data_IF_235950984415
#
_entry.id   IF_235950984415
#
_cell.length_a   1.000
_cell.length_b   1.000
_cell.length_c   1.000
_cell.angle_alpha   90.00
_cell.angle_beta   90.00
_cell.angle_gamma   90.00
#
_symmetry.space_group_name_H-M   'P 1'
#
loop_
_entity.id
_entity.type
_entity.pdbx_description
1 polymer ?
#
# COMPACT_ATOMS: atom_id res chain seq x y z
N UNK A 1 -0.07 -10.60 24.89
CA UNK A 1 -2.03 -10.50 24.95
C UNK A 1 -2.30 -11.94 23.73
N UNK A 2 -2.80 -12.49 24.54
CA UNK A 2 -3.17 -14.06 23.68
C UNK A 2 -4.20 -13.37 22.74
N UNK A 3 -4.97 -12.92 22.88
CA UNK A 3 -5.94 -12.48 21.91
C UNK A 3 -6.26 -11.17 21.17
N UNK A 4 -5.96 -11.18 20.04
CA UNK A 4 -6.27 -9.89 19.38
C UNK A 4 -7.79 -9.03 18.98
N UNK A 5 -8.35 -8.08 19.78
CA UNK A 5 -9.92 -7.21 19.40
C UNK A 5 -9.76 -6.96 18.19
N UNK A 6 -10.58 -6.68 18.26
CA UNK A 6 -11.11 -5.46 16.86
C UNK A 6 -10.69 -4.68 16.70
N UNK A 7 -10.49 -3.65 18.36
CA UNK A 7 -10.06 -2.04 18.49
C UNK A 7 -8.35 -2.44 18.45
N UNK A 8 -7.73 -3.57 18.88
CA UNK A 8 -6.29 -3.62 19.01
C UNK A 8 -6.19 -3.73 17.03
N UNK A 9 -6.77 -4.67 16.10
CA UNK A 9 -6.68 -4.77 14.61
C UNK A 9 -6.79 -2.91 13.85
N UNK A 10 -8.19 -2.41 14.34
CA UNK A 10 -8.32 -1.31 13.85
C UNK A 10 -7.09 -0.16 14.21
N UNK A 11 -6.80 -0.08 15.44
CA UNK A 11 -5.51 0.27 15.76
C UNK A 11 -4.29 0.22 15.17
N UNK A 12 -3.98 -1.15 14.98
CA UNK A 12 -2.87 -1.42 13.89
C UNK A 12 -3.04 -1.04 12.47
N UNK A 13 -3.90 -0.94 11.73
CA UNK A 13 -4.38 -0.37 10.71
C UNK A 13 -4.08 0.66 10.49
N UNK A 14 -4.47 1.66 11.40
CA UNK A 14 -4.51 3.30 11.61
C UNK A 14 -3.32 3.51 11.72
N UNK A 15 -2.33 2.45 12.92
CA UNK A 15 -0.78 2.95 12.46
C UNK A 15 -0.22 3.06 11.42
N UNK A 16 -0.14 1.37 10.86
CA UNK A 16 0.02 1.54 9.67
C UNK A 16 -0.27 2.45 8.72
N UNK A 17 -1.32 3.38 8.34
CA UNK A 17 -1.49 4.09 7.57
C UNK A 17 -0.59 5.24 8.08
N UNK A 18 -0.82 6.04 9.24
CA UNK A 18 -0.18 7.18 9.45
C UNK A 18 1.37 6.78 9.52
N UNK A 19 1.73 5.39 9.80
CA UNK A 19 3.13 5.40 9.13
C UNK A 19 3.41 5.52 7.79
N UNK A 20 2.88 5.19 6.93
CA UNK A 20 2.75 5.34 5.47
C UNK A 20 2.58 6.53 5.07
N UNK A 21 1.74 7.23 5.45
CA UNK A 21 2.06 8.46 5.41
C UNK A 21 3.06 9.37 5.34
N UNK A 22 3.54 9.00 6.87
CA UNK A 22 4.76 9.45 7.47
C UNK A 22 5.92 9.54 6.58
N UNK A 23 6.00 8.26 5.56
CA UNK A 23 7.04 8.04 5.12
C UNK A 23 7.15 8.29 3.54
N UNK A 24 6.40 9.11 2.76
CA UNK A 24 6.06 9.60 1.91
C UNK A 24 6.31 11.28 1.79
N UNK A 25 7.14 11.39 0.83
CA UNK A 25 6.98 13.19 1.50
C UNK A 25 5.75 13.52 0.22
N UNK A 26 5.32 13.64 -0.61
CA UNK A 26 4.18 13.64 -1.43
C UNK A 26 3.05 12.62 -1.75
N UNK A 27 2.19 12.63 -0.60
CA UNK A 27 1.38 11.39 -0.57
C UNK A 27 0.49 11.52 -2.04
N UNK A 28 -0.03 11.10 -2.95
CA UNK A 28 -0.95 10.89 -3.95
C UNK A 28 -2.34 10.17 -3.56
N UNK A 29 -2.98 10.49 -3.66
CA UNK A 29 -4.40 9.83 -3.33
C UNK A 29 -4.83 9.31 -4.70
N UNK A 30 -6.30 8.26 -4.85
CA UNK A 30 -5.57 7.36 -5.75
C UNK A 30 -4.90 6.02 -5.59
N UNK A 31 -3.80 5.90 -4.87
CA UNK A 31 -2.62 5.24 -4.48
C UNK A 31 -3.02 4.42 -2.86
N UNK A 32 -2.59 3.00 -3.20
CA UNK A 32 -2.38 2.21 -1.86
C UNK A 32 -2.33 3.00 -0.62
N UNK A 33 -1.97 4.46 -0.58
CA UNK A 33 -2.42 5.56 0.68
C UNK A 33 -3.47 5.59 0.94
N UNK A 34 -4.29 5.76 0.29
CA UNK A 34 -5.76 6.12 0.05
C UNK A 34 -6.77 4.96 0.35
N UNK A 35 -6.25 3.42 -0.28
CA UNK A 35 -6.94 2.61 0.11
C UNK A 35 -6.19 1.88 1.99
N UNK A 36 -5.78 2.37 2.22
CA UNK A 36 -5.09 2.19 3.67
C UNK A 36 -5.75 3.06 4.44
N UNK A 37 -5.96 4.51 4.51
CA UNK A 37 -6.24 5.39 5.14
C UNK A 37 -7.65 5.34 5.10
N UNK A 38 -8.55 4.81 3.99
CA UNK A 38 -10.00 4.77 4.10
C UNK A 38 -10.64 3.90 4.87
N UNK A 39 -9.75 2.76 4.59
CA UNK A 39 -9.64 1.18 5.33
C UNK A 39 -9.57 1.48 6.44
N UNK A 40 -8.48 2.01 7.51
CA UNK A 40 -8.07 2.06 8.62
C UNK A 40 -9.59 2.87 9.27
N UNK A 41 -9.40 3.88 8.49
CA UNK A 41 -10.44 4.86 9.34
C UNK A 41 -11.93 4.57 9.56
N UNK A 42 -12.50 3.70 8.03
CA UNK A 42 -13.44 2.69 8.50
C UNK A 42 -13.82 1.64 9.61
N UNK A 43 -12.47 1.31 9.85
CA UNK A 43 -12.09 -0.12 10.98
C UNK A 43 -11.99 0.27 11.85
N UNK A 44 -11.41 1.54 12.33
CA UNK A 44 -11.77 2.64 13.73
C UNK A 44 -12.84 2.65 14.48
N UNK A 45 -13.56 3.14 13.25
CA UNK A 45 -15.24 3.41 13.18
C UNK A 45 -16.14 2.54 13.48
N UNK A 46 -15.95 1.71 12.91
CA UNK A 46 -16.57 0.11 13.06
C UNK A 46 -15.75 -1.06 14.51
N UNK A 47 -15.07 -0.88 15.07
CA UNK A 47 -14.46 -1.60 15.92
C UNK A 47 -15.40 -0.94 17.34
N UNK A 48 -16.17 0.37 17.14
CA UNK A 48 -17.10 0.58 18.18
C UNK A 48 -18.43 -0.04 18.57
N UNK A 49 -18.31 -0.96 17.27
CA UNK A 49 -19.60 -1.64 17.74
C UNK A 49 -19.84 -3.27 16.73
N UNK A 50 -18.23 -3.45 16.41
CA UNK A 50 -18.80 -4.59 16.04
C UNK A 50 -17.38 -5.91 17.25
N UNK A 51 -17.51 -6.49 17.93
CA UNK A 51 -16.67 -7.40 18.53
C UNK A 51 -16.46 -8.77 18.16
N UNK A 52 -17.21 -9.24 17.22
CA UNK A 52 -16.37 -10.53 16.14
C UNK A 52 -15.80 -10.22 15.34
N UNK A 53 -14.86 -10.64 15.35
CA UNK A 53 -13.80 -10.57 14.68
C UNK A 53 -13.35 -10.59 13.19
N UNK A 54 -14.22 -12.19 12.76
CA UNK A 54 -14.89 -12.11 11.12
C UNK A 54 -15.49 -11.49 10.72
N UNK A 55 -16.48 -10.89 11.22
CA UNK A 55 -17.64 -9.90 10.59
C UNK A 55 -17.09 -8.77 10.43
N UNK A 56 -15.92 -8.43 11.46
CA UNK A 56 -14.81 -7.14 11.38
C UNK A 56 -14.08 -6.91 9.95
N UNK A 57 -13.28 -8.44 10.27
CA UNK A 57 -12.66 -8.49 9.12
C UNK A 57 -13.12 -8.74 7.92
N UNK A 58 -14.04 -9.35 7.39
CA UNK A 58 -15.05 -9.14 6.37
C UNK A 58 -15.45 -7.85 5.94
N UNK A 59 -15.90 -7.18 6.84
CA UNK A 59 -16.32 -5.58 6.40
C UNK A 59 -15.42 -4.71 5.91
N UNK A 60 -14.17 -5.27 6.64
CA UNK A 60 -12.57 -4.16 6.57
C UNK A 60 -12.36 -4.41 5.13
N UNK A 61 -12.50 -5.94 4.72
CA UNK A 61 -11.83 -6.17 3.44
C UNK A 61 -13.05 -5.51 1.92
N UNK A 62 -14.50 -5.77 2.76
CA UNK A 62 -15.32 -4.85 2.16
C UNK A 62 -14.93 -3.78 1.64
N UNK A 63 -14.77 -2.80 2.25
CA UNK A 63 -14.26 -1.50 2.33
C UNK A 63 -12.88 -1.33 1.38
N UNK A 64 -11.78 -1.70 2.06
CA UNK A 64 -10.82 -1.76 1.04
C UNK A 64 -10.80 -1.87 -0.48
N UNK A 65 -12.03 -2.88 -0.87
CA UNK A 65 -12.31 -3.38 -2.07
C UNK A 65 -13.16 -2.13 -2.41
N UNK A 66 -13.69 -1.69 -1.61
CA UNK A 66 -14.65 -0.22 -2.41
C UNK A 66 -13.88 1.30 -2.50
N UNK A 67 -12.76 1.27 -1.92
CA UNK A 67 -11.93 2.44 -1.83
C UNK A 67 -10.63 1.94 -3.11
N UNK A 68 -10.38 0.61 -3.45
CA UNK A 68 -9.70 -0.07 -4.52
C UNK A 68 -10.40 0.49 -5.85
N UNK A 69 -11.62 -0.23 -5.83
CA UNK A 69 -12.26 0.40 -7.03
C UNK A 69 -12.50 2.07 -7.70
N UNK A 70 -12.30 2.67 -6.00
CA UNK A 70 -12.80 4.11 -6.85
C UNK A 70 -11.55 5.32 -7.06
N UNK A 71 -10.16 4.20 -6.61
CA UNK A 71 -8.73 4.80 -6.91
C UNK A 71 -8.28 5.57 -8.19
N UNK A 72 -9.22 4.84 -9.62
CA UNK A 72 -9.69 5.58 -11.21
C UNK A 72 -10.37 6.76 -10.69
N UNK A 73 -11.16 7.45 -10.04
CA UNK A 73 -11.76 8.58 -9.61
C UNK A 73 -10.86 9.62 -9.42
N UNK A 74 -9.82 9.52 -8.51
CA UNK A 74 -8.99 10.03 -7.96
C UNK A 74 -7.46 10.23 -8.66
N UNK A 75 -7.04 9.21 -9.44
CA UNK A 75 -5.83 9.43 -10.20
C UNK A 75 -6.42 8.87 -11.60
N UNK A 76 -6.30 10.14 -12.20
CA UNK A 76 -6.37 10.34 -13.75
C UNK A 76 -5.59 9.57 -14.50
N UNK A 77 -4.22 8.70 -14.37
CA UNK A 77 -3.74 7.92 -14.59
C UNK A 77 -4.13 6.73 -15.50
N UNK A 78 -5.03 6.19 -13.53
CA UNK A 78 -5.31 5.09 -13.87
C UNK A 78 -6.65 5.14 -14.57
N UNK A 79 -7.79 6.48 -14.21
CA UNK A 79 -8.84 6.19 -15.10
C UNK A 79 -8.48 6.03 -16.72
N UNK A 80 -7.81 7.33 -17.00
CA UNK A 80 -7.16 6.69 -18.74
C UNK A 80 -6.92 5.07 -19.14
N UNK A 81 -6.06 4.40 -18.38
CA UNK A 81 -5.96 3.23 -18.58
C UNK A 81 -6.63 1.79 -18.06
N UNK A 82 -7.92 2.65 -17.64
CA UNK A 82 -9.18 1.54 -17.58
C UNK A 82 -8.57 0.78 -15.93
N UNK A 83 -7.69 0.98 -15.23
CA UNK A 83 -7.22 0.17 -14.46
C UNK A 83 -7.13 1.13 -12.65
N UNK A 84 -7.34 -0.42 -11.79
CA UNK A 84 -7.12 0.21 -10.03
C UNK A 84 -5.94 0.13 -10.09
N UNK A 85 -5.21 0.97 -8.66
CA UNK A 85 -4.25 0.76 -8.42
C UNK A 85 -3.64 -0.36 -7.88
N UNK A 86 -2.41 -0.92 -8.44
CA UNK A 86 -1.87 -2.28 -8.33
C UNK A 86 -1.42 -2.67 -6.66
N UNK A 87 -0.90 -1.20 -6.32
CA UNK A 87 -0.17 -1.35 -5.09
C UNK A 87 -1.77 -1.20 -3.65
N UNK A 88 -2.70 -0.89 -3.93
CA UNK A 88 -3.94 -0.81 -3.31
C UNK A 88 -4.72 -2.68 -3.51
N UNK A 89 -4.29 -2.99 -4.75
CA UNK A 89 -5.09 -4.20 -4.91
C UNK A 89 -4.32 -5.04 -3.96
N UNK A 90 -2.81 -5.26 -3.96
CA UNK A 90 -2.06 -5.76 -3.52
C UNK A 90 -2.58 -5.97 -1.79
N UNK A 91 -2.35 -4.71 -1.64
CA UNK A 91 -2.72 -4.68 -0.10
C UNK A 91 -4.30 -5.13 0.67
N UNK A 92 -5.12 -5.19 -0.37
CA UNK A 92 -6.94 -5.80 -0.42
C UNK A 92 -6.17 -7.61 -0.48
N UNK A 93 -5.32 -7.72 -1.40
CA UNK A 93 -5.73 -9.25 -0.84
C UNK A 93 -4.70 -9.83 -0.31
N UNK A 94 -3.46 -8.92 0.59
CA UNK A 94 -3.25 -9.07 2.10
C UNK A 94 -4.44 -8.97 2.56
N UNK A 95 -5.55 -8.52 2.82
CA UNK A 95 -6.19 -8.08 3.89
C UNK A 95 -7.41 -9.37 3.77
N UNK A 96 -7.28 -9.44 2.63
CA UNK A 96 -8.66 -10.90 2.39
C UNK A 96 -7.90 -12.17 2.74
N UNK A 97 -6.56 -12.16 2.86
CA UNK A 97 -5.64 -13.31 3.41
C UNK A 97 -5.92 -13.67 4.61
N UNK A 98 -5.80 -12.79 5.49
CA UNK A 98 -6.11 -12.43 6.80
C UNK A 98 -7.21 -12.94 6.80
N UNK A 99 -8.38 -12.71 6.58
CA UNK A 99 -9.97 -12.73 6.47
C UNK A 99 -9.78 -14.16 5.99
N UNK A 100 -9.50 -14.88 5.32
CA UNK A 100 -9.75 -16.32 4.95
C UNK A 100 -8.82 -16.79 5.87
N UNK A 101 -7.59 -16.59 6.67
CA UNK A 101 -7.17 -17.13 7.50
C UNK A 101 -7.96 -17.79 8.83
N UNK A 102 -8.40 -16.50 9.47
CA UNK A 102 -9.50 -16.06 10.15
C UNK A 102 -10.63 -17.23 10.34
N UNK A 103 -11.66 -17.55 9.06
CA UNK A 103 -12.79 -17.92 8.80
C UNK A 103 -12.19 -19.68 8.70
N UNK A 104 -10.92 -20.18 8.67
CA UNK A 104 -10.30 -21.05 8.30
C UNK A 104 -10.40 -21.87 7.11
N UNK A 105 -10.56 -20.87 5.46
CA UNK A 105 -10.57 -21.46 4.94
C UNK A 105 -8.49 -21.30 4.35
N UNK A 106 -8.44 -22.19 4.58
CA UNK A 106 -6.89 -22.03 4.10
C UNK A 106 -6.86 -21.53 2.49
N UNK A 107 -5.90 -21.09 2.58
CA UNK A 107 -5.59 -20.64 1.17
C UNK A 107 -4.63 -21.35 0.70
N UNK A 108 -5.23 -22.87 -0.09
CA UNK A 108 -4.47 -23.75 -0.77
C UNK A 108 -3.14 -23.21 -1.88
N UNK A 109 -2.27 -22.92 -2.05
CA UNK A 109 -1.55 -22.58 -2.76
C UNK A 109 -1.88 -23.16 -3.87
N UNK A 110 -1.98 -22.08 -4.93
CA UNK A 110 -2.38 -23.17 -6.37
C UNK A 110 -0.93 -23.79 -6.67
N UNK A 111 -0.65 -24.60 -6.71
CA UNK A 111 -0.04 -25.84 -6.88
C UNK A 111 0.01 -25.08 -8.68
N UNK A 112 1.31 -24.40 -8.38
CA UNK A 112 1.32 -23.99 -9.97
C UNK A 112 1.19 -24.63 -11.33
N UNK A 113 0.07 -24.28 -11.49
CA UNK A 113 -0.32 -24.69 -12.77
C UNK A 113 0.39 -23.59 -13.36
N UNK A 114 1.13 -24.02 -14.18
CA UNK A 114 1.39 -22.79 -15.33
C UNK A 114 0.55 -22.51 -15.84
N UNK A 115 -0.09 -21.74 -15.78
CA UNK A 115 -0.84 -20.55 -16.01
C UNK A 115 0.24 -19.68 -17.09
N UNK A 116 -0.23 -20.77 -18.48
CA UNK A 116 0.63 -20.35 -19.92
C UNK A 116 0.36 -18.40 -19.64
N UNK A 117 1.01 -17.52 -19.28
CA UNK A 117 0.74 -16.32 -19.39
C UNK A 117 0.27 -16.01 -21.12
N UNK A 118 -0.97 -15.95 -21.26
CA UNK A 118 -1.90 -15.89 -22.31
C UNK A 118 -1.26 -14.34 -23.00
N UNK A 119 -0.26 -14.31 -23.54
CA UNK A 119 0.36 -13.11 -24.06
C UNK A 119 -0.82 -12.00 -23.83
N UNK A 120 -0.76 -11.48 -22.90
CA UNK A 120 -1.39 -10.40 -22.72
C UNK A 120 -0.43 -9.21 -23.82
N UNK A 121 -0.80 -9.22 -24.56
CA UNK A 121 -0.28 -7.70 -25.38
C UNK A 121 0.26 -6.72 -24.80
N UNK A 122 0.67 -6.26 -24.22
CA UNK A 122 1.44 -4.82 -24.13
C UNK A 122 1.16 -4.66 -25.15
N UNK A 123 -0.34 -3.86 -25.51
CA UNK A 123 -0.21 -3.06 -26.45
C UNK A 123 0.27 -1.90 -25.87
N UNK A 124 1.26 -1.50 -26.60
CA UNK A 124 2.10 -0.23 -25.64
C UNK A 124 0.52 0.81 -25.14
N UNK A 125 0.55 0.91 -23.81
CA UNK A 125 -0.13 1.61 -22.95
C UNK A 125 0.40 2.62 -23.70
N UNK A 126 0.04 3.50 -24.15
CA UNK A 126 0.64 5.23 -24.84
C UNK A 126 1.57 5.46 -24.28
N UNK A 127 2.43 5.36 -24.81
CA UNK A 127 3.75 6.41 -24.46
C UNK A 127 3.26 7.86 -23.49
N UNK A 128 2.82 7.90 -22.21
CA UNK A 128 3.18 9.14 -21.44
C UNK A 128 4.28 9.57 -22.04
N UNK A 129 4.34 10.72 -22.81
CA UNK A 129 5.06 11.25 -23.41
C UNK A 129 6.89 11.43 -22.33
N UNK A 130 7.44 10.56 -22.19
CA UNK A 130 8.76 10.59 -22.22
C UNK A 130 9.48 12.00 -21.76
N UNK A 131 9.22 13.11 -22.38
CA UNK A 131 9.08 14.83 -22.19
C UNK A 131 9.35 15.22 -20.56
N UNK A 132 7.99 14.64 -20.07
CA UNK A 132 7.49 15.52 -18.97
C UNK A 132 8.91 14.25 -17.32
N UNK A 133 9.14 13.49 -17.54
CA UNK A 133 9.85 12.25 -17.32
C UNK A 133 11.33 13.00 -16.30
N UNK A 134 11.88 14.54 -15.41
CA UNK A 134 12.59 14.86 -15.19
C UNK A 134 13.97 13.91 -14.96
N UNK A 135 13.32 12.47 -14.09
CA UNK A 135 14.15 11.86 -12.84
C UNK A 135 13.79 10.38 -13.59
N UNK A 136 14.63 9.87 -14.38
CA UNK A 136 14.49 8.45 -15.01
C UNK A 136 14.83 7.40 -14.33
N UNK A 137 15.37 7.31 -13.38
CA UNK A 137 16.09 5.99 -12.59
C UNK A 137 15.39 5.90 -11.09
N UNK A 138 15.24 4.91 -10.78
CA UNK A 138 14.57 4.68 -9.38
C UNK A 138 16.09 4.57 -8.87
N UNK A 139 16.19 4.81 -8.21
CA UNK A 139 17.50 4.68 -7.35
C UNK A 139 16.48 3.79 -5.95
N UNK A 140 17.20 2.98 -5.31
CA UNK A 140 17.10 2.04 -3.43
C UNK A 140 18.04 1.64 -3.64
N UNK A 141 18.29 2.29 -1.92
CA UNK A 141 19.52 1.71 -1.21
C UNK A 141 19.22 1.45 0.53
N UNK A 142 19.53 0.29 1.26
CA UNK A 142 19.58 0.75 2.64
C UNK A 142 21.12 1.26 3.32
N UNK A 143 20.37 2.10 4.19
CA UNK A 143 21.16 2.43 5.77
C UNK A 143 21.32 1.38 6.99
N UNK A 144 22.19 1.18 6.97
CA UNK A 144 22.64 0.51 8.71
C UNK A 144 23.52 1.85 9.43
N UNK A 145 22.65 2.30 10.53
CA UNK A 145 23.16 3.39 11.20
C UNK A 145 22.66 3.82 12.66
N UNK A 146 23.65 3.82 13.82
CA UNK A 146 22.60 4.09 14.64
C UNK A 146 22.91 5.79 14.93
N UNK A 147 23.66 6.39 14.18
CA UNK A 147 24.04 7.87 14.13
C UNK A 147 22.57 8.45 13.35
N UNK A 148 22.17 8.20 12.27
CA UNK A 148 21.33 9.15 11.46
C UNK A 148 19.96 8.69 11.84
N UNK A 149 19.11 9.45 11.30
CA UNK A 149 17.92 9.39 11.78
C UNK A 149 17.09 9.54 10.00
N UNK A 150 15.78 9.20 10.04
CA UNK A 150 15.08 9.30 9.11
C UNK A 150 14.80 10.47 8.21
N UNK A 151 14.92 11.42 9.31
CA UNK A 151 14.32 12.58 9.34
C UNK A 151 15.86 13.68 8.22
N UNK A 152 16.66 13.21 9.26
CA UNK A 152 18.25 14.16 8.54
C UNK A 152 18.89 13.36 6.96
N UNK A 153 18.44 11.55 6.71
CA UNK A 153 18.34 11.28 4.95
C UNK A 153 17.68 11.83 4.46
N UNK A 154 16.35 12.12 5.06
CA UNK A 154 14.95 13.27 4.12
C UNK A 154 16.11 14.39 3.83
N UNK A 155 16.00 15.00 4.67
CA UNK A 155 16.35 16.23 4.17
C UNK A 155 17.83 16.39 3.10
N UNK A 156 18.43 15.44 2.90
CA UNK A 156 19.53 15.23 2.22
C UNK A 156 19.20 14.91 0.77
N UNK A 157 18.23 14.04 0.89
CA UNK A 157 17.90 13.29 -0.31
C UNK A 157 17.26 14.21 -1.24
N UNK A 158 16.42 15.07 -0.49
CA UNK A 158 15.70 16.17 -1.39
C UNK A 158 16.53 16.97 -2.43
N UNK A 159 17.35 16.78 -2.50
CA UNK A 159 18.59 17.21 -3.44
C UNK A 159 18.34 16.86 -4.28
N UNK A 160 18.12 15.52 -4.75
CA UNK A 160 18.77 14.39 -5.57
C UNK A 160 18.05 13.94 -6.52
N UNK A 161 16.64 14.16 -6.34
CA UNK A 161 15.35 13.89 -7.02
C UNK A 161 13.89 13.87 -6.71
N UNK A 162 12.86 13.27 -7.06
CA UNK A 162 11.43 13.28 -6.84
C UNK A 162 11.38 11.87 -6.16
N UNK A 163 9.97 11.78 -5.85
CA UNK A 163 9.18 10.84 -5.53
C UNK A 163 9.66 9.82 -4.32
N UNK A 164 10.99 10.74 -3.31
CA UNK A 164 11.29 10.26 -2.49
C UNK A 164 10.34 9.45 -1.41
N UNK A 165 10.83 8.52 -0.87
CA UNK A 165 10.06 7.37 0.21
C UNK A 165 11.37 7.36 1.77
N UNK A 166 11.43 7.71 2.08
CA UNK A 166 12.14 7.15 3.51
C UNK A 166 11.82 6.64 4.76
N UNK A 167 12.02 5.19 4.75
CA UNK A 167 11.58 4.68 6.27
C UNK A 167 13.04 3.78 7.01
N UNK A 168 12.41 4.23 8.14
CA UNK A 168 13.74 4.00 9.28
C UNK A 168 12.85 3.28 10.07
N UNK A 169 13.73 1.75 10.63
CA UNK A 169 13.46 1.40 12.04
C UNK A 169 14.69 0.71 12.34
N UNK A 170 14.97 0.64 13.78
CA UNK A 170 15.85 -0.01 14.52
C UNK A 170 17.13 0.40 13.95
N UNK A 171 17.58 1.42 13.44
CA UNK A 171 19.38 1.75 12.94
C UNK A 171 19.57 1.45 11.16
N UNK A 172 18.47 0.95 10.59
CA UNK A 172 17.92 0.39 9.32
C UNK A 172 17.09 1.10 8.40
N UNK A 173 17.71 2.45 7.54
CA UNK A 173 16.60 3.31 7.04
C UNK A 173 16.60 2.61 5.10
N UNK A 174 15.61 2.05 4.96
CA UNK A 174 15.22 1.91 3.36
C UNK A 174 15.20 3.57 2.35
N UNK A 175 15.72 3.93 1.78
CA UNK A 175 15.74 5.04 0.57
C UNK A 175 15.55 4.63 -0.85
N UNK A 176 14.43 5.13 -1.14
CA UNK A 176 13.72 5.03 -2.31
C UNK A 176 14.02 6.71 -3.04
N UNK A 177 14.43 6.94 -4.44
CA UNK A 177 14.63 8.11 -5.01
C UNK A 177 14.71 7.79 -6.20
N UNK A 178 13.76 8.89 -7.12
CA UNK A 178 13.83 9.24 -8.22
C UNK A 178 15.01 10.08 -9.42
N UNK A 179 15.77 9.63 -9.63
CA UNK A 179 16.82 9.99 -10.34
C UNK A 179 17.36 10.34 -11.14
#
# INVERSE_FOLDING_TARGET
KDKLSTVDLAKALKGGSDTAYKAVIKPVEGTILTVIRETAEYAVKLAKRENNIEKFLGKVVREANVSLENTPNLLKNLKDAGVVDSGGKGLTLILEGFYLAIVGKAVVPATAEKTELKNVSLSSADTTSTEDIKFGYCTEFILESDKIDDAGIRDIMLGYGDSLAVVGDEGVIKVHVHT
#
